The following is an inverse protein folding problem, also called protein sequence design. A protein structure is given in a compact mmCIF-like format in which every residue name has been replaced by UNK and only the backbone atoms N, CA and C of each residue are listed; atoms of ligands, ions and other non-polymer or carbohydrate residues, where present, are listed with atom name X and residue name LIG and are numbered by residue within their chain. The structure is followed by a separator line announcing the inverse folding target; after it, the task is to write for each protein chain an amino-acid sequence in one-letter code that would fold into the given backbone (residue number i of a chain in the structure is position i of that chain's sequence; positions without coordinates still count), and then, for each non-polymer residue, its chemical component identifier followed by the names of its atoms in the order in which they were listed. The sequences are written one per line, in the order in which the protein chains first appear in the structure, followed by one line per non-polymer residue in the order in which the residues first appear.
data_IF_568729632220
#
_entry.id   IF_568729632220
#
_cell.length_a   1.000
_cell.length_b   1.000
_cell.length_c   1.000
_cell.angle_alpha   90.00
_cell.angle_beta   90.00
_cell.angle_gamma   90.00
#
_symmetry.space_group_name_H-M   'P 1'
#
loop_
_entity.id
_entity.type
_entity.pdbx_description
1 polymer ?
#
# COMPACT_ATOMS: atom_id res chain seq x y z
N UNK A 1 20.72 3.02 -35.00
CA UNK A 1 20.23 3.23 -33.73
C UNK A 1 18.86 3.41 -33.49
N UNK A 2 17.75 2.74 -33.00
CA UNK A 2 16.90 3.36 -32.60
C UNK A 2 15.64 2.30 -32.35
N UNK A 3 16.30 1.52 -31.05
CA UNK A 3 15.26 0.57 -30.47
C UNK A 3 15.22 0.99 -28.73
N UNK A 4 15.68 1.51 -28.26
CA UNK A 4 15.84 1.97 -27.30
C UNK A 4 14.33 2.72 -26.73
N UNK A 5 13.88 4.03 -27.21
CA UNK A 5 12.77 4.78 -27.03
C UNK A 5 11.56 4.43 -26.99
N UNK A 6 11.31 2.91 -27.97
CA UNK A 6 9.90 2.50 -27.46
C UNK A 6 10.05 1.66 -26.30
N UNK A 7 10.89 1.18 -25.92
CA UNK A 7 10.99 0.27 -24.53
C UNK A 7 11.03 1.10 -23.61
N UNK A 8 11.86 2.47 -23.75
CA UNK A 8 11.33 3.33 -22.28
C UNK A 8 10.26 3.89 -22.33
N UNK A 9 9.60 4.39 -23.42
CA UNK A 9 8.02 5.12 -23.32
C UNK A 9 6.80 3.90 -23.02
N UNK A 10 6.99 2.58 -23.52
CA UNK A 10 6.02 1.40 -22.66
C UNK A 10 6.17 1.25 -21.32
N UNK A 11 7.20 1.25 -20.75
CA UNK A 11 7.35 1.19 -19.56
C UNK A 11 7.03 2.54 -18.62
N UNK A 12 7.17 3.46 -19.12
CA UNK A 12 6.62 4.64 -18.57
C UNK A 12 5.07 4.85 -18.85
N UNK A 13 4.63 4.01 -19.85
CA UNK A 13 2.84 4.23 -19.85
C UNK A 13 2.49 3.11 -19.05
N UNK A 14 3.01 1.96 -19.03
CA UNK A 14 2.42 0.54 -18.08
C UNK A 14 2.46 1.61 -16.60
N UNK A 15 3.56 2.07 -15.97
CA UNK A 15 3.54 2.65 -14.92
C UNK A 15 2.38 3.48 -14.31
N UNK A 16 2.57 4.57 -15.52
CA UNK A 16 1.25 5.61 -15.47
C UNK A 16 0.09 5.08 -15.45
N UNK A 17 -0.41 3.83 -16.09
CA UNK A 17 -1.34 2.81 -16.26
C UNK A 17 -1.76 2.43 -14.12
N UNK A 18 -0.91 1.52 -13.94
CA UNK A 18 -0.69 0.99 -12.53
C UNK A 18 -1.02 2.29 -11.64
N UNK A 19 -0.38 3.49 -11.55
CA UNK A 19 -0.62 4.51 -10.60
C UNK A 19 -2.23 5.34 -10.98
N UNK A 20 -2.40 5.33 -12.18
CA UNK A 20 -3.98 5.86 -12.32
C UNK A 20 -5.05 4.72 -11.88
N UNK A 21 -4.57 3.52 -11.77
CA UNK A 21 -5.34 2.06 -11.27
C UNK A 21 -5.29 2.06 -9.57
N UNK A 22 -4.36 2.64 -9.19
CA UNK A 22 -4.50 2.77 -7.82
C UNK A 22 -4.70 3.97 -7.29
N UNK A 23 -5.08 4.75 -7.99
CA UNK A 23 -5.36 6.13 -7.62
C UNK A 23 -7.08 5.85 -7.34
N UNK A 24 -7.31 4.79 -8.39
CA UNK A 24 -9.30 4.54 -8.21
C UNK A 24 -9.48 3.96 -6.70
N UNK A 25 -8.62 3.54 -6.47
CA UNK A 25 -8.71 2.59 -5.48
C UNK A 25 -8.63 3.27 -4.16
N UNK A 26 -7.85 4.02 -4.29
CA UNK A 26 -7.37 5.01 -2.90
C UNK A 26 -8.61 5.92 -2.81
N UNK A 27 -9.15 6.09 -3.70
CA UNK A 27 -10.41 7.47 -3.97
C UNK A 27 -11.29 6.71 -3.13
N UNK A 28 -12.31 5.60 -3.64
CA UNK A 28 -13.08 5.01 -3.26
C UNK A 28 -12.51 4.21 -2.48
N UNK A 29 -11.63 3.90 -1.47
CA UNK A 29 -11.60 3.70 0.00
C UNK A 29 -11.47 4.77 0.87
N UNK A 30 -10.90 6.05 0.89
CA UNK A 30 -10.95 7.11 0.59
C UNK A 30 -12.51 7.62 1.53
N UNK A 31 -13.03 7.61 0.51
CA UNK A 31 -14.87 8.25 0.25
C UNK A 31 -15.67 7.07 1.05
N UNK A 32 -14.91 6.05 1.01
CA UNK A 32 -16.06 5.04 2.16
C UNK A 32 -15.63 5.46 3.63
N UNK A 33 -14.25 5.33 4.05
CA UNK A 33 -13.97 5.50 4.84
C UNK A 33 -14.38 6.90 5.33
N UNK A 34 -14.59 7.95 4.61
CA UNK A 34 -14.87 9.54 5.55
C UNK A 34 -16.54 9.07 5.32
N UNK A 35 -17.17 8.51 4.54
CA UNK A 35 -18.23 8.32 4.66
C UNK A 35 -18.94 7.51 5.83
N UNK A 36 -18.20 6.49 6.29
CA UNK A 36 -18.17 5.71 7.74
C UNK A 36 -17.96 6.73 8.81
N UNK A 37 -16.93 8.01 8.71
CA UNK A 37 -16.81 8.72 9.57
C UNK A 37 -17.63 9.54 9.50
N UNK A 38 -18.25 9.84 8.85
CA UNK A 38 -19.40 10.58 8.82
C UNK A 38 -20.89 10.93 9.56
N UNK A 39 -21.16 9.24 8.85
CA UNK A 39 -21.93 8.40 9.77
C UNK A 39 -21.56 8.74 11.29
N UNK A 40 -20.67 7.89 11.73
CA UNK A 40 -20.25 7.90 12.94
C UNK A 40 -20.43 9.35 13.44
N UNK A 41 -19.76 10.16 13.57
CA UNK A 41 -19.77 11.28 13.67
C UNK A 41 -21.26 11.74 14.09
N UNK A 42 -22.55 11.81 12.81
CA UNK A 42 -23.50 12.01 13.23
C UNK A 42 -24.44 11.06 13.69
N UNK A 43 -24.17 9.86 14.39
CA UNK A 43 -24.87 9.05 14.84
C UNK A 43 -24.02 8.58 15.67
N UNK A 44 -23.36 9.12 16.72
CA UNK A 44 -22.44 8.72 17.74
C UNK A 44 -23.32 8.08 18.90
N UNK A 45 -24.33 7.72 18.99
CA UNK A 45 -25.18 6.71 20.01
C UNK A 45 -25.75 5.47 19.46
N UNK A 46 -25.45 5.49 17.83
CA UNK A 46 -26.62 4.15 17.23
C UNK A 46 -25.22 3.09 17.11
N UNK A 47 -24.13 3.18 16.44
CA UNK A 47 -23.17 2.44 15.98
C UNK A 47 -21.85 2.25 17.60
N UNK A 48 -21.87 3.06 18.28
CA UNK A 48 -20.95 2.50 19.31
C UNK A 48 -21.29 1.87 20.87
N UNK A 49 -22.79 2.76 20.84
CA UNK A 49 -23.25 2.17 21.79
C UNK A 49 -24.68 1.60 22.20
N UNK A 50 -25.28 1.04 21.27
CA UNK A 50 -26.89 0.13 20.71
C UNK A 50 -26.27 -0.96 21.39
N UNK A 51 -25.74 -1.34 22.51
CA UNK A 51 -25.08 -2.57 23.41
C UNK A 51 -26.70 -2.67 24.33
N UNK A 52 -27.67 -3.05 23.52
CA UNK A 52 -28.69 -3.44 23.80
C UNK A 52 -30.08 -3.65 22.96
N UNK A 53 -30.06 -5.35 23.10
CA UNK A 53 -31.44 -5.94 22.25
C UNK A 53 -30.45 -6.73 21.39
N UNK A 54 -30.62 -8.17 21.50
CA UNK A 54 -29.95 -9.67 20.74
C UNK A 54 -30.36 -9.64 19.18
N UNK A 55 -29.60 -9.50 17.72
CA UNK A 55 -29.85 -10.01 16.83
C UNK A 55 -28.59 -10.23 16.22
N UNK A 56 -28.21 -11.72 16.25
CA UNK A 56 -27.00 -11.87 15.13
C UNK A 56 -26.23 -10.87 13.98
N UNK A 57 -27.61 -10.26 13.80
CA UNK A 57 -27.46 -9.36 12.41
C UNK A 57 -26.36 -8.21 12.41
N UNK A 58 -26.66 -7.82 14.13
CA UNK A 58 -26.12 -6.52 14.39
C UNK A 58 -24.54 -6.26 14.31
N UNK A 59 -24.27 -7.63 15.54
CA UNK A 59 -22.93 -7.90 15.49
C UNK A 59 -22.17 -8.17 14.22
N UNK A 60 -22.78 -8.86 13.22
CA UNK A 60 -21.98 -9.06 11.69
C UNK A 60 -21.84 -8.06 11.26
N UNK A 61 -22.85 -6.91 11.13
CA UNK A 61 -22.89 -5.22 10.58
C UNK A 61 -21.37 -4.76 11.07
N UNK A 62 -21.41 -5.22 12.28
CA UNK A 62 -20.08 -4.58 13.11
C UNK A 62 -18.53 -4.73 12.81
N UNK A 63 -18.96 -6.96 12.88
CA UNK A 63 -17.39 -7.40 12.49
C UNK A 63 -17.33 -6.36 10.62
N UNK A 64 -18.53 -6.87 9.83
CA UNK A 64 -18.06 -6.30 8.70
C UNK A 64 -17.44 -4.61 8.27
N UNK A 65 -18.34 -3.88 8.87
CA UNK A 65 -17.33 -2.47 8.55
C UNK A 65 -16.46 -2.07 9.44
N UNK A 66 -15.90 -3.51 10.66
CA UNK A 66 -14.49 -2.84 10.72
C UNK A 66 -13.74 -3.40 9.92
N UNK A 67 -13.59 -4.97 9.63
CA UNK A 67 -12.38 -5.95 8.87
C UNK A 67 -12.78 -5.61 7.52
N UNK A 68 -13.58 -5.10 7.21
CA UNK A 68 -13.53 -4.78 5.69
C UNK A 68 -12.96 -3.61 5.32
N UNK A 69 -12.98 -2.37 5.98
CA UNK A 69 -11.70 -1.35 5.66
C UNK A 69 -10.24 -2.12 6.04
N UNK A 70 -9.90 -2.34 7.51
CA UNK A 70 -9.12 -3.05 7.29
C UNK A 70 -8.20 -4.20 6.46
N UNK A 71 -9.02 -5.08 6.08
CA UNK A 71 -8.13 -6.08 4.84
C UNK A 71 -8.09 -5.31 3.85
N UNK A 72 -9.36 -4.12 3.16
CA UNK A 72 -8.94 -3.61 2.44
C UNK A 72 -7.94 -2.28 2.42
N UNK A 73 -7.65 -2.11 3.12
CA UNK A 73 -6.21 -1.21 3.48
C UNK A 73 -5.53 -1.90 3.52
N UNK A 74 -4.66 -2.83 4.19
CA UNK A 74 -3.91 -3.83 3.54
C UNK A 74 -3.65 -4.30 2.13
N UNK A 75 -4.71 -4.54 1.41
CA UNK A 75 -4.92 -4.96 0.18
C UNK A 75 -3.97 -3.82 -0.44
N UNK A 76 -4.92 -2.32 -0.44
CA UNK A 76 -3.76 -1.18 -1.11
C UNK A 76 -3.05 -0.80 -0.42
N UNK A 77 -1.99 -1.61 0.91
CA UNK A 77 -0.84 -1.12 1.07
C UNK A 77 0.21 -1.91 0.20
N UNK A 78 -0.38 -3.06 0.26
CA UNK A 78 0.21 -4.18 0.05
C UNK A 78 0.29 -3.61 -2.29
N UNK A 79 -1.24 -2.66 -2.17
CA UNK A 79 -0.81 -2.64 -3.99
C UNK A 79 0.06 -0.76 -3.99
N UNK A 80 -0.28 -0.45 -3.03
CA UNK A 80 0.75 0.62 -2.81
C UNK A 80 2.43 0.15 -3.21
N UNK A 81 2.53 -0.84 -2.29
CA UNK A 81 3.80 -1.02 -2.35
C UNK A 81 4.72 -1.62 -3.94
N UNK A 82 3.76 -1.88 -4.18
CA UNK A 82 3.50 -2.97 -5.53
C UNK A 82 4.02 -1.51 -7.06
N UNK A 83 2.77 -0.91 -6.98
CA UNK A 83 2.78 0.52 -7.48
C UNK A 83 4.28 1.06 -7.66
N UNK A 84 3.99 1.69 -6.20
CA UNK A 84 5.50 2.19 -6.31
C UNK A 84 6.54 1.92 -6.04
N UNK A 85 6.60 0.86 -6.13
CA UNK A 85 8.08 -0.15 -6.29
C UNK A 85 9.12 1.06 -5.94
N UNK A 86 9.18 1.02 -4.45
CA UNK A 86 10.25 1.57 -3.93
C UNK A 86 11.37 2.48 -4.60
N UNK A 87 11.46 3.29 -5.60
CA UNK A 87 12.57 3.71 -6.10
C UNK A 87 12.76 4.91 -5.17
N UNK A 88 12.48 4.93 -4.13
CA UNK A 88 13.35 5.36 -2.93
C UNK A 88 14.50 5.41 -3.14
N UNK A 89 15.49 6.58 -3.57
CA UNK A 89 16.58 6.74 -3.66
C UNK A 89 17.15 6.23 -2.18
N UNK A 90 16.89 6.64 -0.79
CA UNK A 90 17.49 5.72 0.02
C UNK A 90 17.28 4.22 0.16
N UNK A 91 16.35 3.39 -0.49
CA UNK A 91 16.65 2.23 -0.75
C UNK A 91 17.75 1.70 -1.91
N UNK A 92 17.83 2.77 -2.71
CA UNK A 92 18.80 2.13 -3.89
C UNK A 92 19.76 2.34 -3.31
N UNK A 93 20.14 3.69 -2.43
CA UNK A 93 21.36 4.16 -1.88
C UNK A 93 22.01 3.09 -0.45
N UNK A 94 21.06 2.34 -0.19
CA UNK A 94 21.16 1.28 0.98
C UNK A 94 21.60 0.14 0.09
N UNK A 95 20.95 -0.43 -0.79
CA UNK A 95 21.33 -1.23 -1.26
C UNK A 95 23.12 -1.15 -1.81
N UNK A 96 22.92 0.12 -2.15
CA UNK A 96 24.57 0.47 -3.23
C UNK A 96 25.79 0.31 -1.93
N UNK A 97 25.48 0.74 -1.01
CA UNK A 97 26.18 0.96 0.19
C UNK A 97 26.36 -0.77 0.89
N UNK A 98 25.21 -1.67 0.63
CA UNK A 98 25.33 -3.12 1.03
C UNK A 98 26.60 -3.52 0.42
N UNK A 99 26.24 -3.72 -0.69
CA UNK A 99 27.11 -4.17 -2.04
C UNK A 99 28.49 -3.63 -1.92
N UNK A 100 29.04 -2.76 -1.58
CA UNK A 100 30.24 -2.03 -1.46
C UNK A 100 31.02 -2.41 -0.30
N UNK A 101 30.36 -2.84 0.94
CA UNK A 101 30.57 -3.44 2.38
C UNK A 101 30.81 -4.95 2.25
N UNK A 102 30.05 -5.95 1.16
CA UNK A 102 30.24 -7.53 1.13
C UNK A 102 31.26 -7.59 0.12
N UNK A 103 32.09 -6.60 -1.02
CA UNK A 103 32.67 -6.80 -2.07
C UNK A 103 34.49 -6.52 -0.84
N UNK A 104 34.41 -5.06 -0.40
CA UNK A 104 35.26 -4.91 0.57
C UNK A 104 35.44 -6.24 1.64
N UNK A 105 34.76 -6.62 2.49
CA UNK A 105 34.67 -7.96 2.91
C UNK A 105 35.46 -8.69 2.23
N UNK A 106 35.32 -9.52 1.06
CA UNK A 106 35.79 -10.61 0.06
C UNK A 106 36.93 -9.68 -0.49
N UNK A 107 37.24 -8.30 -0.61
CA UNK A 107 38.77 -8.29 -1.12
C UNK A 107 39.95 -8.75 0.18
N UNK A 108 39.02 -8.06 1.48
CA UNK A 108 39.72 -8.38 3.07
C UNK A 108 39.91 -9.69 2.97
N UNK A 109 39.45 -10.75 2.68
CA UNK A 109 39.70 -11.97 2.80
C UNK A 109 40.52 -12.72 2.14
N UNK A 110 40.39 -12.27 0.44
CA UNK A 110 41.34 -12.63 -0.56
C UNK A 110 43.09 -12.50 -0.26
N UNK A 111 42.99 -10.39 0.60
CA UNK A 111 44.33 -10.08 1.32
C UNK A 111 44.76 -11.15 1.83
N UNK A 112 44.16 -11.74 2.58
CA UNK A 112 44.30 -12.57 4.19
C UNK A 112 44.39 -14.25 3.87
N UNK A 113 44.28 -14.62 2.91
CA UNK A 113 44.52 -15.91 2.53
C UNK A 113 45.45 -16.24 1.26
#
# INVERSE_FOLDING_TARGET
METISSNSYERARRKVACIKSFYRHLIIYIVVNIGLLVVSIRNLDVVLFQDTMGNDFETWVFWNVLCVPIFWGIGLLIHALRVFKPTSGFVKEWEERQLERLIAKEEEKEKYL
#
